data_IF_555415739260
#
_entry.id   IF_555415739260
#
_cell.length_a   1.000
_cell.length_b   1.000
_cell.length_c   1.000
_cell.angle_alpha   90.00
_cell.angle_beta   90.00
_cell.angle_gamma   90.00
#
_symmetry.space_group_name_H-M   'P 1'
#
loop_
_entity.id
_entity.type
_entity.pdbx_description
1 polymer ?
#
# COMPACT_ATOMS: atom_id res chain seq x y z
N UNK A 1 8.90 -39.38 53.95
CA UNK A 1 7.58 -38.94 53.16
C UNK A 1 6.26 -39.39 53.69
N UNK A 2 5.44 -38.49 54.24
CA UNK A 2 3.92 -38.56 54.73
C UNK A 2 3.02 -38.08 54.07
N UNK A 3 2.08 -39.29 53.77
CA UNK A 3 0.95 -38.85 52.83
C UNK A 3 -0.34 -38.45 53.53
N UNK A 4 -1.14 -37.60 53.53
CA UNK A 4 -1.88 -36.96 53.88
C UNK A 4 -3.24 -36.96 53.31
N UNK A 5 -4.23 -37.47 52.95
CA UNK A 5 -5.16 -37.50 52.76
C UNK A 5 -6.61 -36.65 52.82
N UNK A 6 -6.65 -35.55 52.15
CA UNK A 6 -8.51 -35.27 51.65
C UNK A 6 -8.52 -33.72 51.95
N UNK A 7 -9.41 -33.18 51.04
CA UNK A 7 -10.00 -32.20 50.97
C UNK A 7 -11.52 -32.16 49.64
N UNK A 8 -12.50 -32.92 49.77
CA UNK A 8 -13.60 -32.66 49.10
C UNK A 8 -14.10 -31.24 49.13
N UNK A 9 -14.14 -30.12 47.92
CA UNK A 9 -14.77 -28.94 48.09
C UNK A 9 -16.22 -29.33 47.14
N UNK A 10 -17.63 -29.03 47.95
CA UNK A 10 -18.53 -29.37 47.50
C UNK A 10 -19.06 -28.20 46.32
N UNK A 11 -19.16 -28.55 44.89
CA UNK A 11 -20.08 -28.07 44.11
C UNK A 11 -21.43 -27.23 44.50
N UNK A 12 -21.65 -26.17 44.82
CA UNK A 12 -22.76 -25.64 44.89
C UNK A 12 -23.32 -24.77 43.61
N UNK A 13 -24.57 -25.80 43.58
CA UNK A 13 -25.76 -25.10 42.38
C UNK A 13 -26.27 -23.91 43.05
N UNK A 14 -26.43 -22.79 42.29
CA UNK A 14 -27.18 -21.99 42.66
C UNK A 14 -28.55 -21.38 41.19
N UNK A 15 -29.08 -21.74 41.27
CA UNK A 15 -30.29 -20.92 40.63
C UNK A 15 -30.68 -20.45 39.49
N UNK A 16 -30.79 -21.56 38.39
CA UNK A 16 -31.95 -20.88 37.42
C UNK A 16 -33.05 -19.53 38.12
N UNK A 17 -32.82 -18.56 37.31
CA UNK A 17 -33.94 -17.27 37.41
C UNK A 17 -34.60 -17.12 36.18
N UNK A 18 -35.67 -17.94 35.59
CA UNK A 18 -36.48 -17.04 34.41
C UNK A 18 -37.19 -15.83 35.06
N UNK A 19 -37.20 -14.80 33.99
CA UNK A 19 -37.56 -13.74 33.85
C UNK A 19 -37.53 -13.83 32.20
N UNK A 20 -38.37 -13.44 31.46
CA UNK A 20 -39.82 -13.39 31.54
C UNK A 20 -39.94 -12.19 29.96
N UNK A 21 -40.74 -12.76 29.22
CA UNK A 21 -41.43 -12.34 27.91
C UNK A 21 -42.12 -11.21 28.14
N UNK A 22 -41.74 -10.40 27.19
CA UNK A 22 -42.78 -9.38 27.61
C UNK A 22 -42.51 -8.03 26.08
N UNK A 23 -43.01 -8.50 24.79
CA UNK A 23 -42.89 -7.56 23.69
C UNK A 23 -43.08 -6.22 23.72
N UNK A 24 -41.97 -5.21 23.43
CA UNK A 24 -42.53 -3.84 23.00
C UNK A 24 -42.62 -3.78 21.65
N UNK A 25 -43.69 -3.40 21.43
CA UNK A 25 -43.90 -2.58 20.02
C UNK A 25 -42.71 -2.42 18.78
N UNK A 26 -43.17 -2.65 17.56
CA UNK A 26 -42.79 -1.70 16.44
C UNK A 26 -43.26 -0.43 16.33
N UNK A 27 -42.25 0.78 16.39
CA UNK A 27 -42.45 1.89 16.03
C UNK A 27 -41.56 1.93 14.66
N UNK A 28 -42.90 2.52 13.47
CA UNK A 28 -41.57 2.66 12.51
C UNK A 28 -41.63 4.36 12.52
N UNK A 29 -40.79 4.71 12.14
CA UNK A 29 -40.59 5.62 11.69
C UNK A 29 -39.85 5.40 10.19
N UNK A 30 -40.86 6.09 9.32
CA UNK A 30 -40.28 6.48 8.17
C UNK A 30 -39.34 7.66 8.07
N UNK A 31 -37.88 7.82 7.66
CA UNK A 31 -37.47 8.79 7.44
C UNK A 31 -37.71 8.89 5.97
N UNK A 32 -38.39 9.94 5.46
CA UNK A 32 -38.60 10.62 4.55
C UNK A 32 -37.10 10.96 4.11
N UNK A 33 -36.94 10.22 2.16
CA UNK A 33 -35.56 10.37 1.57
C UNK A 33 -35.89 12.25 0.80
N UNK A 34 -35.16 12.98 1.30
CA UNK A 34 -35.53 14.41 0.63
C UNK A 34 -34.02 14.83 -0.12
N UNK A 35 -33.68 13.65 -0.82
CA UNK A 35 -32.83 14.25 -1.96
C UNK A 35 -33.60 15.57 -2.63
N UNK A 36 -32.81 17.04 -2.40
CA UNK A 36 -32.45 17.75 -3.21
C UNK A 36 -31.44 17.64 -4.08
N UNK A 37 -32.41 18.05 -5.27
CA UNK A 37 -31.50 17.56 -6.44
C UNK A 37 -30.91 18.88 -7.10
N UNK A 38 -29.48 19.85 -7.20
CA UNK A 38 -29.45 21.28 -7.44
C UNK A 38 -28.88 21.38 -8.99
N UNK A 39 -29.46 20.77 -9.55
CA UNK A 39 -29.01 20.62 -10.65
C UNK A 39 -30.03 20.73 -12.21
N UNK A 40 -31.31 21.55 -11.38
CA UNK A 40 -32.10 21.69 -12.58
C UNK A 40 -31.99 23.16 -13.17
N UNK A 41 -31.64 23.31 -14.19
CA UNK A 41 -30.73 24.69 -14.86
C UNK A 41 -29.55 25.08 -15.48
N UNK A 42 -29.69 24.09 -16.70
CA UNK A 42 -28.80 24.67 -17.86
C UNK A 42 -28.96 23.96 -19.03
N UNK A 43 -29.46 24.46 -19.96
CA UNK A 43 -30.04 24.38 -21.20
C UNK A 43 -28.59 24.43 -22.07
N UNK A 44 -28.14 23.13 -22.28
CA UNK A 44 -26.94 23.19 -23.17
C UNK A 44 -27.48 22.92 -25.04
N UNK A 45 -27.34 24.19 -25.25
CA UNK A 45 -27.08 24.11 -26.91
C UNK A 45 -25.76 24.04 -27.48
N UNK A 46 -25.37 22.54 -28.06
CA UNK A 46 -24.42 22.32 -28.55
C UNK A 46 -23.50 21.13 -28.72
N UNK A 47 -23.32 20.57 -29.35
CA UNK A 47 -22.71 19.43 -29.48
C UNK A 47 -20.95 19.93 -29.26
N UNK A 48 -20.94 19.93 -28.01
CA UNK A 48 -19.30 19.72 -27.23
C UNK A 48 -18.83 18.44 -27.99
N UNK A 49 -17.53 18.57 -28.25
CA UNK A 49 -16.89 17.31 -28.45
C UNK A 49 -16.58 16.77 -27.41
N UNK A 50 -16.66 15.54 -26.64
CA UNK A 50 -16.20 14.94 -25.39
C UNK A 50 -14.53 14.79 -25.12
N UNK A 51 -14.08 15.65 -24.68
CA UNK A 51 -12.57 15.48 -24.84
C UNK A 51 -11.60 14.17 -24.53
N UNK A 52 -11.04 13.88 -25.15
CA UNK A 52 -10.25 12.66 -25.64
C UNK A 52 -9.26 12.22 -23.87
N UNK A 53 -8.84 11.09 -23.70
CA UNK A 53 -8.63 10.92 -22.25
C UNK A 53 -6.55 11.83 -22.41
N UNK A 54 -6.34 11.58 -23.32
CA UNK A 54 -5.34 12.58 -23.24
C UNK A 54 -5.09 13.75 -23.38
N UNK A 55 -6.54 14.70 -23.53
CA UNK A 55 -6.60 15.76 -23.53
C UNK A 55 -6.82 16.25 -22.09
N UNK A 56 -7.65 15.17 -21.50
CA UNK A 56 -7.92 15.45 -19.61
C UNK A 56 -7.18 15.43 -19.13
N UNK A 57 -5.82 14.51 -19.55
CA UNK A 57 -4.90 14.50 -18.91
C UNK A 57 -3.82 15.81 -19.05
N UNK A 58 -3.70 16.05 -20.17
CA UNK A 58 -3.22 17.44 -20.58
C UNK A 58 -3.82 18.29 -19.78
N UNK A 59 -4.91 18.51 -19.56
CA UNK A 59 -5.62 19.55 -18.92
C UNK A 59 -5.61 20.11 -17.14
N UNK A 60 -5.48 19.17 -16.85
CA UNK A 60 -5.27 18.17 -15.16
C UNK A 60 -3.88 18.72 -14.97
N UNK A 61 -2.86 19.02 -15.69
CA UNK A 61 -1.45 19.40 -15.57
C UNK A 61 -1.20 20.61 -15.73
N UNK A 62 -1.58 21.55 -16.60
CA UNK A 62 -1.24 22.73 -16.97
C UNK A 62 -1.42 23.88 -15.75
N UNK A 63 -1.48 23.21 -14.66
CA UNK A 63 -0.98 24.63 -13.02
C UNK A 63 0.30 24.59 -13.30
N UNK A 64 0.94 25.44 -13.85
CA UNK A 64 2.73 26.60 -13.83
C UNK A 64 3.38 25.36 -13.10
N UNK A 65 4.16 24.72 -14.01
CA UNK A 65 5.30 24.14 -13.63
C UNK A 65 5.92 23.22 -14.93
N UNK A 66 5.59 23.10 -16.32
CA UNK A 66 5.48 21.63 -16.95
C UNK A 66 6.51 21.87 -17.90
N UNK A 67 7.81 22.92 -17.83
CA UNK A 67 9.12 23.23 -18.96
C UNK A 67 9.88 22.95 -17.60
N UNK A 68 10.06 23.25 -16.40
CA UNK A 68 11.23 22.56 -15.96
C UNK A 68 11.39 21.13 -15.71
N UNK A 69 10.68 20.54 -15.47
CA UNK A 69 9.83 19.22 -15.38
C UNK A 69 11.04 17.92 -16.16
N UNK A 70 10.65 18.36 -17.34
CA UNK A 70 11.43 17.88 -18.48
C UNK A 70 13.16 17.66 -18.51
N UNK A 71 13.27 18.89 -17.68
CA UNK A 71 14.72 19.31 -18.00
C UNK A 71 15.30 18.59 -16.99
N UNK A 72 14.77 18.85 -15.90
CA UNK A 72 15.96 17.97 -14.90
C UNK A 72 15.10 16.31 -14.86
N UNK A 73 14.58 15.72 -15.56
CA UNK A 73 14.32 14.60 -15.83
C UNK A 73 15.41 14.14 -16.87
N UNK A 74 15.59 14.77 -17.63
CA UNK A 74 16.97 14.67 -18.88
C UNK A 74 18.05 14.69 -17.83
N UNK A 75 18.89 15.60 -16.91
CA UNK A 75 19.59 15.74 -16.36
C UNK A 75 20.02 14.74 -15.32
N UNK A 76 19.23 13.91 -15.09
CA UNK A 76 19.62 12.59 -13.83
C UNK A 76 19.54 11.30 -14.31
N UNK A 77 19.77 11.22 -15.44
CA UNK A 77 20.23 9.34 -16.05
C UNK A 77 19.35 8.69 -15.80
N UNK A 78 17.49 8.83 -16.45
CA UNK A 78 16.93 7.80 -16.63
C UNK A 78 16.60 7.33 -17.70
N UNK A 79 17.88 6.97 -18.44
CA UNK A 79 17.46 6.83 -20.21
C UNK A 79 18.34 5.51 -20.17
N UNK A 80 17.97 4.43 -20.25
CA UNK A 80 18.87 3.35 -20.77
C UNK A 80 17.87 2.46 -21.08
N UNK A 81 17.83 1.40 -21.97
CA UNK A 81 17.12 0.39 -22.20
C UNK A 81 15.74 0.34 -22.81
N UNK A 82 15.24 1.03 -23.69
CA UNK A 82 13.83 0.99 -24.27
C UNK A 82 13.43 1.94 -25.20
N UNK A 83 12.36 2.02 -26.03
CA UNK A 83 11.67 3.14 -26.50
C UNK A 83 9.92 3.79 -25.46
N UNK A 84 10.02 2.20 -24.74
CA UNK A 84 8.51 2.71 -24.54
C UNK A 84 8.76 2.53 -22.64
N UNK A 85 7.53 3.08 -21.94
CA UNK A 85 7.34 3.27 -20.96
C UNK A 85 8.00 1.63 -19.92
N UNK A 86 8.43 1.94 -18.17
CA UNK A 86 8.41 0.68 -17.46
C UNK A 86 7.72 0.79 -16.45
N UNK A 87 7.57 -0.60 -16.11
CA UNK A 87 6.65 0.00 -14.76
C UNK A 87 7.02 -0.62 -13.62
N UNK A 88 7.19 0.10 -12.37
CA UNK A 88 7.57 -1.08 -10.75
C UNK A 88 6.08 -1.07 -10.34
N UNK A 89 5.86 -2.29 -10.13
CA UNK A 89 4.44 -2.49 -9.17
C UNK A 89 5.04 -3.18 -7.31
N UNK A 90 4.42 -1.95 -6.77
CA UNK A 90 4.35 -2.27 -5.41
C UNK A 90 3.06 -2.99 -4.67
N UNK A 91 2.60 -3.29 -3.99
CA UNK A 91 1.37 -4.24 -3.09
C UNK A 91 1.93 -4.48 -1.52
N UNK A 92 1.02 -3.64 -1.03
CA UNK A 92 0.98 -2.97 0.30
C UNK A 92 0.12 -3.97 1.38
N UNK A 93 -0.15 -3.52 2.72
CA UNK A 93 -0.81 -4.45 3.61
C UNK A 93 -0.01 -5.86 3.64
N UNK A 94 0.56 -6.19 3.94
CA UNK A 94 0.84 -8.20 3.73
C UNK A 94 1.50 -8.51 4.96
N UNK A 95 0.78 -8.67 6.16
CA UNK A 95 -0.64 -9.65 6.28
C UNK A 95 -1.31 -8.34 6.86
N UNK A 96 -2.58 -8.36 6.63
CA UNK A 96 -3.86 -7.30 6.84
C UNK A 96 -4.31 -8.19 7.96
N UNK A 97 -4.66 -7.19 9.14
CA UNK A 97 -5.53 -7.58 10.28
C UNK A 97 -7.17 -7.77 9.89
N UNK A 98 -7.57 -8.30 9.21
CA UNK A 98 -8.85 -8.44 8.99
C UNK A 98 -9.27 -9.41 7.47
N UNK A 99 -8.40 -9.97 7.29
CA UNK A 99 -8.24 -10.79 5.72
C UNK A 99 -7.05 -11.96 6.07
N UNK A 100 -7.82 -13.00 5.85
CA UNK A 100 -6.87 -13.96 5.39
C UNK A 100 -5.89 -14.29 4.71
N UNK A 101 -4.94 -14.74 4.47
CA UNK A 101 -3.68 -14.37 3.64
C UNK A 101 -3.88 -15.65 2.04
N UNK A 102 -5.43 -16.05 2.19
CA UNK A 102 -5.75 -16.68 0.95
C UNK A 102 -5.68 -15.87 -0.25
N UNK A 103 -6.18 -14.71 0.27
CA UNK A 103 -6.06 -13.54 -0.53
C UNK A 103 -5.18 -12.78 -1.31
N UNK A 104 -3.85 -12.90 -0.59
CA UNK A 104 -2.79 -12.70 -1.33
C UNK A 104 -2.39 -13.64 -2.26
N UNK A 105 -2.56 -14.85 -1.91
CA UNK A 105 -2.52 -16.04 -2.56
C UNK A 105 -2.70 -16.14 -3.59
N UNK A 106 -4.10 -15.97 -3.73
CA UNK A 106 -4.88 -15.70 -5.03
C UNK A 106 -4.31 -14.59 -6.09
N UNK A 107 -4.70 -13.31 -5.32
CA UNK A 107 -3.07 -12.07 -5.93
C UNK A 107 -1.85 -12.60 -6.71
N UNK A 108 -1.45 -13.21 -5.73
CA UNK A 108 0.12 -13.57 -6.41
C UNK A 108 0.10 -14.51 -7.29
N UNK A 109 -1.19 -15.34 -7.61
CA UNK A 109 -0.74 -16.48 -8.71
C UNK A 109 -1.17 -15.91 -10.07
N UNK A 110 -2.06 -14.63 -9.68
CA UNK A 110 -3.09 -13.90 -11.11
C UNK A 110 -0.85 -13.34 -11.89
N UNK A 111 -0.31 -12.33 -10.76
CA UNK A 111 0.63 -11.87 -11.53
C UNK A 111 2.05 -12.24 -11.56
N UNK A 112 1.88 -13.77 -10.93
CA UNK A 112 3.01 -14.38 -11.54
C UNK A 112 2.31 -15.39 -12.79
N UNK A 113 1.63 -15.42 -13.31
CA UNK A 113 1.20 -16.42 -14.27
C UNK A 113 1.79 -15.56 -15.47
N UNK A 114 1.20 -13.97 -15.13
CA UNK A 114 1.77 -12.82 -16.16
C UNK A 114 3.31 -12.71 -16.45
N UNK A 115 3.98 -13.30 -15.20
CA UNK A 115 5.47 -12.83 -15.84
C UNK A 115 5.77 -11.40 -14.65
N UNK A 116 4.62 -10.79 -14.07
CA UNK A 116 4.85 -9.56 -13.51
C UNK A 116 5.90 -10.07 -11.43
N UNK A 117 6.84 -9.43 -11.52
CA UNK A 117 7.29 -9.27 -10.11
C UNK A 117 6.39 -8.00 -9.61
N UNK A 118 6.76 -8.11 -8.21
CA UNK A 118 5.94 -6.95 -7.88
C UNK A 118 7.34 -6.60 -6.63
N UNK A 119 7.34 -5.47 -6.00
CA UNK A 119 7.71 -5.53 -4.28
C UNK A 119 6.36 -5.32 -3.47
N UNK A 120 6.76 -6.85 -2.26
CA UNK A 120 5.53 -6.47 -1.48
C UNK A 120 5.69 -6.05 0.11
N UNK A 121 5.37 -5.43 0.46
CA UNK A 121 4.88 -4.67 1.60
C UNK A 121 4.49 -5.41 2.77
N UNK A 122 5.95 -5.89 3.55
CA UNK A 122 5.34 -6.97 4.81
C UNK A 122 5.78 -6.12 6.40
N UNK A 123 4.59 -6.07 6.96
CA UNK A 123 4.23 -5.82 8.42
C UNK A 123 5.00 -6.80 9.51
N UNK A 124 6.07 -6.73 10.13
CA UNK A 124 6.62 -7.40 11.17
C UNK A 124 5.62 -8.16 11.95
N UNK A 125 5.39 -7.05 12.23
CA UNK A 125 4.40 -7.59 14.01
C UNK A 125 3.10 -6.84 13.94
N UNK A 126 2.09 -7.35 13.43
CA UNK A 126 0.73 -6.64 12.56
C UNK A 126 -0.23 -6.53 13.80
N UNK A 127 -0.52 -4.73 14.05
CA UNK A 127 -1.14 -4.80 15.42
C UNK A 127 -2.49 -5.52 15.43
N UNK A 128 -3.33 -5.89 16.06
CA UNK A 128 -4.96 -6.49 15.73
C UNK A 128 -5.37 -5.64 15.22
N UNK A 129 -5.96 -4.22 15.36
CA UNK A 129 -6.72 -3.99 14.63
C UNK A 129 -5.48 -1.65 14.49
N UNK A 130 -5.34 -1.80 13.45
CA UNK A 130 -4.31 -0.64 13.22
C UNK A 130 -5.20 0.96 12.77
N UNK A 131 -6.44 0.44 13.18
CA UNK A 131 -7.47 1.85 13.29
C UNK A 131 -7.25 2.39 14.63
N UNK A 132 -6.75 1.41 15.85
CA UNK A 132 -7.12 1.92 17.35
C UNK A 132 -6.10 2.10 17.57
N UNK A 133 -5.59 3.79 17.19
CA UNK A 133 -4.77 4.48 17.89
C UNK A 133 -4.59 4.48 19.42
N UNK A 134 -5.01 3.85 20.11
CA UNK A 134 -4.79 3.67 21.74
C UNK A 134 -4.75 2.07 21.99
N UNK A 135 -4.66 1.11 20.98
CA UNK A 135 -4.45 -0.55 20.83
C UNK A 135 -2.97 -0.60 21.11
N UNK A 136 -2.57 -1.56 22.09
CA UNK A 136 -1.27 -1.96 22.35
C UNK A 136 -1.07 -3.22 22.13
N UNK A 137 -2.05 -3.82 21.29
CA UNK A 137 -2.18 -5.03 20.90
C UNK A 137 -1.62 -6.24 19.35
N UNK A 138 -0.60 -6.16 19.38
CA UNK A 138 0.07 -6.67 18.27
C UNK A 138 0.34 -8.38 18.43
N UNK A 139 0.43 -8.56 16.91
CA UNK A 139 0.72 -10.03 17.02
C UNK A 139 1.86 -10.39 15.88
N UNK A 140 2.40 -11.64 16.28
CA UNK A 140 3.43 -12.44 15.34
C UNK A 140 2.83 -12.88 14.09
N UNK A 141 3.09 -13.41 13.43
CA UNK A 141 2.45 -13.48 12.19
C UNK A 141 2.20 -15.31 12.36
N UNK A 142 0.87 -15.64 11.91
CA UNK A 142 -0.25 -17.05 12.15
C UNK A 142 0.62 -17.96 11.26
N UNK A 143 0.87 -19.61 11.16
CA UNK A 143 1.48 -20.05 10.10
C UNK A 143 1.35 -20.35 9.34
N UNK A 144 -0.28 -19.87 8.89
CA UNK A 144 -0.55 -20.15 7.57
C UNK A 144 0.20 -18.38 6.53
N UNK A 145 0.17 -17.30 7.43
CA UNK A 145 0.41 -15.98 6.85
C UNK A 145 2.29 -16.54 6.52
N UNK A 146 2.84 -17.11 7.41
CA UNK A 146 4.69 -17.22 6.90
C UNK A 146 4.41 -18.56 5.81
N UNK A 147 3.61 -19.18 6.00
CA UNK A 147 3.89 -20.32 4.83
C UNK A 147 3.97 -19.62 3.11
N UNK A 148 2.43 -18.47 3.32
CA UNK A 148 2.30 -17.78 1.99
C UNK A 148 3.09 -16.91 1.67
N UNK A 149 4.04 -16.01 2.83
CA UNK A 149 4.83 -15.57 2.68
C UNK A 149 6.54 -16.06 1.92
N UNK A 150 6.45 -17.35 2.30
CA UNK A 150 7.64 -18.52 1.75
C UNK A 150 7.25 -19.15 0.84
N UNK A 151 6.07 -18.93 0.28
CA UNK A 151 5.70 -19.40 -1.23
C UNK A 151 5.69 -18.20 -2.09
N UNK A 152 5.26 -17.32 -2.04
CA UNK A 152 5.66 -16.12 -3.03
C UNK A 152 6.85 -15.51 -2.74
N UNK A 153 7.65 -16.28 -1.97
CA UNK A 153 9.07 -14.59 -1.98
C UNK A 153 10.20 -15.24 -3.02
N UNK A 154 10.05 -16.37 -3.83
CA UNK A 154 10.79 -16.53 -4.77
C UNK A 154 10.67 -15.58 -6.13
N UNK A 155 9.39 -15.35 -6.03
CA UNK A 155 9.12 -14.48 -7.62
C UNK A 155 8.70 -12.90 -6.80
N UNK A 156 8.86 -12.50 -5.67
CA UNK A 156 8.45 -11.51 -5.18
C UNK A 156 9.67 -10.75 -4.49
N UNK A 157 9.92 -9.27 -4.35
CA UNK A 157 10.47 -8.46 -3.53
C UNK A 157 9.90 -8.09 -2.37
N UNK A 158 10.38 -8.20 -1.63
CA UNK A 158 10.30 -7.85 0.22
C UNK A 158 10.60 -6.76 0.48
N UNK A 159 9.84 -5.87 0.96
CA UNK A 159 10.12 -4.58 1.13
C UNK A 159 9.24 -4.52 3.45
N UNK A 160 10.28 -3.91 3.49
CA UNK A 160 9.32 -3.24 5.00
C UNK A 160 8.45 -2.59 5.11
N UNK A 161 7.58 -2.71 5.74
CA UNK A 161 6.23 -1.88 5.80
C UNK A 161 5.72 -1.37 7.24
N UNK A 162 6.45 -0.57 7.73
CA UNK A 162 6.41 -0.16 9.32
C UNK A 162 6.59 -1.36 10.11
N UNK A 163 6.37 -1.08 11.17
CA UNK A 163 6.32 -2.11 12.11
C UNK A 163 4.90 -3.11 12.52
N UNK A 164 3.97 -1.87 13.28
CA UNK A 164 2.97 -2.69 12.91
C UNK A 164 1.64 -2.32 12.35
N UNK A 165 2.18 -1.39 11.50
CA UNK A 165 1.06 -0.91 10.65
C UNK A 165 0.12 0.31 11.15
N UNK A 166 0.50 0.50 13.17
CA UNK A 166 -1.11 1.45 13.62
C UNK A 166 -0.82 2.80 13.29
N UNK A 167 -1.91 3.79 13.07
CA UNK A 167 -1.74 4.86 12.95
C UNK A 167 -1.84 5.65 14.04
N UNK A 168 -0.90 6.40 14.11
CA UNK A 168 -0.64 7.78 15.30
C UNK A 168 -1.81 7.94 15.63
N UNK A 169 -1.97 9.17 16.76
CA UNK A 169 -2.58 10.15 16.74
C UNK A 169 -2.49 11.03 16.28
N UNK A 170 -3.18 12.12 15.52
CA UNK A 170 -2.78 13.04 14.49
C UNK A 170 -3.99 13.16 13.58
N UNK A 171 -3.86 13.80 12.98
CA UNK A 171 -4.72 14.62 11.69
C UNK A 171 -4.53 13.60 10.65
N UNK A 172 -3.52 13.55 9.90
CA UNK A 172 -3.40 12.36 9.11
C UNK A 172 -2.95 10.85 9.01
N UNK A 173 -3.19 10.19 8.75
CA UNK A 173 -2.99 8.47 9.01
C UNK A 173 -1.12 8.40 8.85
N UNK A 174 -0.44 7.95 9.44
CA UNK A 174 0.72 7.67 9.46
C UNK A 174 1.55 6.58 10.48
N UNK A 175 2.32 6.08 10.05
CA UNK A 175 2.65 5.21 11.50
C UNK A 175 3.98 5.49 11.83
N UNK A 176 5.09 6.20 10.87
CA UNK A 176 6.24 6.99 11.34
C UNK A 176 6.00 8.36 11.83
N UNK A 177 5.35 9.14 11.38
CA UNK A 177 5.30 10.63 11.11
C UNK A 177 4.93 11.09 13.09
N UNK A 178 6.19 11.86 13.14
CA UNK A 178 6.28 12.29 14.73
C UNK A 178 6.87 10.75 15.79
N UNK A 179 7.40 10.18 15.08
CA UNK A 179 8.08 9.39 15.94
C UNK A 179 9.43 10.27 16.33
N UNK A 180 10.47 9.74 17.62
CA UNK A 180 11.68 10.06 17.34
C UNK A 180 12.21 9.43 16.60
N UNK A 181 13.64 10.09 16.30
CA UNK A 181 14.43 8.86 15.87
C UNK A 181 15.13 7.70 16.36
N UNK A 182 15.05 7.47 17.70
CA UNK A 182 15.67 6.66 18.19
C UNK A 182 14.18 5.37 18.21
N UNK A 183 12.57 6.05 18.77
CA UNK A 183 11.47 5.31 18.61
C UNK A 183 11.61 4.81 17.03
N UNK A 184 11.86 5.69 16.05
CA UNK A 184 12.14 4.85 14.52
C UNK A 184 13.30 3.82 14.13
N UNK A 185 14.18 4.05 14.86
CA UNK A 185 15.13 3.51 14.71
C UNK A 185 15.31 1.68 15.00
N UNK A 186 14.65 1.66 16.37
CA UNK A 186 14.18 0.59 17.69
C UNK A 186 13.59 -0.41 16.26
N UNK A 187 11.85 0.62 15.84
CA UNK A 187 11.36 -0.47 14.96
C UNK A 187 11.52 -0.73 13.93
N UNK A 188 12.35 -0.07 13.22
CA UNK A 188 12.94 -0.46 12.29
C UNK A 188 13.91 -1.65 12.45
N UNK A 189 15.23 -1.73 13.49
CA UNK A 189 15.54 -2.44 13.59
C UNK A 189 15.00 -3.99 13.98
N UNK A 190 13.90 -3.92 14.87
CA UNK A 190 13.44 -4.73 15.42
C UNK A 190 12.30 -5.70 13.74
N UNK A 191 12.12 -4.60 13.33
CA UNK A 191 11.44 -5.05 11.90
C UNK A 191 12.25 -5.83 11.24
N UNK A 192 13.31 -5.45 10.73
CA UNK A 192 14.29 -6.18 9.92
C UNK A 192 14.69 -7.19 10.41
N UNK A 193 14.66 -7.36 11.82
CA UNK A 193 15.53 -8.80 12.86
C UNK A 193 14.29 -10.20 12.48
N UNK A 194 12.95 -9.78 12.56
CA UNK A 194 12.29 -10.65 12.06
C UNK A 194 12.11 -10.80 10.63
N UNK A 195 12.38 -10.10 9.77
CA UNK A 195 12.54 -10.52 8.11
C UNK A 195 13.80 -11.51 8.11
N UNK A 196 14.90 -10.70 8.82
CA UNK A 196 16.16 -11.86 8.80
C UNK A 196 15.55 -13.04 9.13
N UNK A 197 14.89 -13.35 10.19
CA UNK A 197 14.94 -15.03 11.51
C UNK A 197 13.74 -15.13 10.31
N UNK A 198 13.24 -15.02 9.82
CA UNK A 198 12.87 -15.67 8.72
C UNK A 198 12.59 -16.28 7.49
N UNK A 199 14.27 -15.51 6.75
CA UNK A 199 15.22 -15.83 6.15
C UNK A 199 15.06 -14.83 4.82
N UNK A 200 14.25 -13.79 5.24
CA UNK A 200 13.89 -12.43 3.91
C UNK A 200 15.32 -11.39 4.50
N UNK A 201 15.43 -11.17 3.42
CA UNK A 201 16.46 -9.52 3.81
C UNK A 201 15.78 -8.50 2.27
N UNK A 202 15.81 -7.25 3.08
CA UNK A 202 15.26 -6.13 2.19
C UNK A 202 16.48 -4.60 2.07
N UNK A 203 16.10 -4.38 1.27
CA UNK A 203 16.51 -2.87 0.72
C UNK A 203 16.03 -1.60 0.73
N UNK A 204 14.33 -2.07 0.52
CA UNK A 204 13.12 -1.05 0.49
C UNK A 204 12.05 -1.47 1.41
N UNK A 205 11.67 -0.23 1.66
CA UNK A 205 11.01 0.35 2.78
C UNK A 205 9.76 1.32 2.23
N UNK A 206 8.68 0.53 2.65
CA UNK A 206 7.45 1.16 2.24
C UNK A 206 6.01 1.85 3.23
N UNK A 207 6.60 3.24 3.53
CA UNK A 207 5.53 4.22 4.81
C UNK A 207 4.48 3.15 5.03
N UNK A 208 3.97 2.87 5.93
CA UNK A 208 2.79 2.89 6.39
C UNK A 208 1.83 3.98 5.98
N UNK A 209 0.92 3.70 5.28
CA UNK A 209 -0.17 4.82 4.88
C UNK A 209 0.17 6.05 3.99
N UNK A 210 1.33 5.14 2.86
CA UNK A 210 1.88 6.05 2.73
C UNK A 210 2.79 7.55 2.55
N UNK A 211 2.81 7.75 3.63
CA UNK A 211 2.85 8.68 4.55
C UNK A 211 4.19 8.78 5.20
N UNK A 212 5.69 9.57 4.43
CA UNK A 212 6.66 9.58 4.98
C UNK A 212 6.99 11.50 5.17
N UNK A 213 7.90 12.05 6.04
CA UNK A 213 8.01 13.03 6.58
C UNK A 213 9.51 13.59 6.30
N UNK A 214 10.19 14.50 6.19
CA UNK A 214 11.78 14.60 5.90
C UNK A 214 12.70 14.16 6.73
N UNK A 215 12.36 13.97 8.15
CA UNK A 215 13.20 13.33 9.43
C UNK A 215 13.24 12.01 9.54
N UNK A 216 11.88 11.15 9.11
CA UNK A 216 12.27 10.00 8.82
C UNK A 216 12.57 9.18 7.58
N UNK A 217 12.40 9.64 6.46
CA UNK A 217 13.28 9.58 4.93
C UNK A 217 14.71 9.69 5.54
N UNK A 218 15.63 11.07 6.11
CA UNK A 218 16.94 10.98 6.38
C UNK A 218 17.06 9.47 7.51
N UNK A 219 16.55 8.80 8.15
CA UNK A 219 16.75 8.01 9.37
C UNK A 219 16.27 6.71 7.96
N UNK A 220 15.52 6.75 7.10
CA UNK A 220 15.29 5.37 6.44
C UNK A 220 16.68 5.29 5.61
N UNK A 221 17.00 6.57 4.93
CA UNK A 221 17.75 6.53 4.14
C UNK A 221 19.38 5.82 4.07
N UNK A 222 19.45 5.95 5.68
CA UNK A 222 20.69 4.98 5.87
C UNK A 222 20.47 3.39 6.18
N UNK A 223 19.66 2.80 5.69
CA UNK A 223 19.29 1.60 6.08
C UNK A 223 18.63 1.26 4.66
N UNK A 224 17.94 1.51 3.91
CA UNK A 224 17.47 1.26 2.44
C UNK A 224 17.96 2.09 1.46
N UNK A 225 18.39 1.52 0.11
CA UNK A 225 18.23 1.31 -1.07
C UNK A 225 17.02 2.70 -1.54
N UNK A 226 15.70 2.35 -1.35
CA UNK A 226 14.43 2.62 -1.73
C UNK A 226 13.62 2.99 -0.74
N UNK A 227 12.92 4.01 -0.83
CA UNK A 227 11.74 4.48 -0.03
C UNK A 227 10.64 4.76 -0.83
N UNK A 228 9.46 4.01 -0.43
CA UNK A 228 8.58 4.11 -1.41
C UNK A 228 7.50 5.36 -0.97
N UNK A 229 6.90 6.26 -1.86
CA UNK A 229 5.92 6.85 -1.22
C UNK A 229 4.65 7.32 -1.73
N UNK A 230 3.40 7.97 -0.97
CA UNK A 230 2.51 8.29 -2.27
C UNK A 230 1.69 9.61 -1.47
N UNK A 231 0.77 10.11 -1.70
CA UNK A 231 -0.27 11.11 -1.82
C UNK A 231 -0.02 11.70 -0.46
N UNK A 232 0.14 11.25 0.52
CA UNK A 232 -0.03 11.32 2.03
C UNK A 232 1.07 12.05 2.08
N UNK A 233 2.29 11.48 2.00
CA UNK A 233 4.00 12.38 1.77
C UNK A 233 3.69 14.07 1.10
N UNK A 234 3.35 14.48 -0.03
CA UNK A 234 3.42 15.76 -0.47
C UNK A 234 2.96 16.52 0.32
N UNK A 235 2.33 16.48 1.80
CA UNK A 235 2.54 17.64 2.60
C UNK A 235 3.63 17.61 3.27
N UNK A 236 4.51 16.88 3.33
CA UNK A 236 5.85 17.18 3.55
C UNK A 236 6.90 17.03 3.19
N UNK A 237 7.14 16.29 1.85
CA UNK A 237 8.01 16.58 0.91
C UNK A 237 7.35 16.87 -0.47
N UNK A 238 6.21 17.81 -0.51
CA UNK A 238 5.67 18.38 -1.44
C UNK A 238 5.63 17.11 -2.72
N UNK A 239 4.68 17.70 -4.20
CA UNK A 239 4.76 16.90 -5.30
C UNK A 239 5.87 16.71 -6.17
N UNK A 240 6.41 15.35 -5.95
CA UNK A 240 8.05 14.83 -6.76
C UNK A 240 7.50 14.01 -7.29
N UNK A 241 8.43 14.34 -8.89
CA UNK A 241 8.38 13.02 -9.74
C UNK A 241 8.97 12.18 -9.17
N UNK A 242 8.23 11.02 -9.48
CA UNK A 242 8.95 9.84 -8.95
C UNK A 242 9.26 8.80 -10.60
N UNK A 243 10.71 8.40 -10.38
CA UNK A 243 11.35 8.11 -9.26
C UNK A 243 12.03 9.20 -9.14
N UNK A 244 12.99 9.67 -8.13
CA UNK A 244 13.75 10.75 -7.86
C UNK A 244 14.68 10.32 -6.25
N UNK A 245 16.00 10.75 -6.36
CA UNK A 245 16.97 10.86 -5.20
C UNK A 245 16.61 11.63 -3.88
N UNK A 246 16.69 11.24 -3.06
CA UNK A 246 16.32 12.50 -1.90
C UNK A 246 16.63 11.92 -0.29
N UNK A 247 17.74 12.85 -0.09
CA UNK A 247 18.65 12.41 0.87
C UNK A 247 19.53 10.93 0.64
N UNK A 248 19.92 11.02 -0.44
CA UNK A 248 21.06 10.26 -0.61
C UNK A 248 20.04 8.19 -1.29
N UNK A 249 18.76 8.64 -0.49
CA UNK A 249 17.80 7.17 -1.25
C UNK A 249 17.29 7.78 -2.83
N UNK A 250 16.47 6.34 -2.93
CA UNK A 250 15.69 6.49 -4.40
C UNK A 250 14.02 6.89 -3.56
N UNK A 251 13.66 7.82 -3.65
CA UNK A 251 12.08 7.92 -3.30
C UNK A 251 11.40 7.68 -4.80
N UNK A 252 10.66 7.03 -4.39
CA UNK A 252 9.86 6.30 -5.26
C UNK A 252 8.08 6.76 -4.82
N UNK A 253 7.85 7.61 -5.36
CA UNK A 253 6.28 7.97 -4.99
C UNK A 253 5.43 7.30 -6.25
N UNK A 254 4.15 7.01 -6.06
CA UNK A 254 3.27 6.79 -6.49
C UNK A 254 1.84 7.91 -6.34
N UNK A 255 1.03 8.33 -7.43
CA UNK A 255 -0.11 8.71 -7.00
C UNK A 255 -0.99 8.35 -7.91
N UNK A 256 -2.53 8.81 -7.57
CA UNK A 256 -3.47 8.80 -9.14
C UNK A 256 -2.68 9.65 -10.11
N UNK A 257 -3.50 8.62 -11.23
CA UNK A 257 -3.37 7.23 -11.58
C UNK A 257 -2.96 6.37 -11.48
N UNK A 258 -1.40 5.82 -11.10
CA UNK A 258 -1.00 5.07 -10.59
C UNK A 258 -0.59 4.68 -9.58
N UNK A 259 -1.71 4.81 -8.69
CA UNK A 259 -2.08 4.68 -7.49
C UNK A 259 -3.74 4.36 -7.16
N UNK A 260 -4.29 3.37 -6.96
CA UNK A 260 -6.08 3.51 -7.11
C UNK A 260 -6.40 1.73 -7.38
N UNK A 261 -7.62 1.56 -7.23
CA UNK A 261 -8.04 -0.13 -7.99
C UNK A 261 -7.12 -0.62 -9.16
N UNK A 262 -7.01 -1.83 -8.91
CA UNK A 262 -6.11 -2.35 -10.17
C UNK A 262 -6.64 -1.98 -11.36
N UNK A 263 -7.99 -2.38 -11.23
CA UNK A 263 -8.67 -1.88 -12.75
C UNK A 263 -8.46 0.07 -13.35
N UNK A 264 -8.43 0.39 -12.15
CA UNK A 264 -7.91 2.03 -12.77
C UNK A 264 -6.83 2.02 -13.23
N UNK A 265 -6.05 1.21 -12.22
CA UNK A 265 -4.14 1.53 -12.93
C UNK A 265 -3.57 1.23 -13.95
N UNK A 266 -4.81 -0.35 -13.97
CA UNK A 266 -4.63 -1.19 -15.82
C UNK A 266 -5.17 -0.02 -17.09
N UNK A 267 -6.32 0.38 -16.84
CA UNK A 267 -6.71 1.49 -17.69
C UNK A 267 -5.10 2.64 -17.90
N UNK A 268 -4.62 3.10 -16.81
CA UNK A 268 -3.17 3.87 -16.73
C UNK A 268 -2.41 3.60 -17.76
N UNK A 269 -2.16 2.07 -16.94
CA UNK A 269 -0.78 1.75 -17.75
C UNK A 269 -1.33 1.67 -19.16
N UNK A 270 -2.49 0.95 -19.53
CA UNK A 270 -2.77 1.32 -21.10
C UNK A 270 -2.39 1.89 -21.79
N UNK A 271 -3.06 3.39 -21.52
CA UNK A 271 -3.13 4.61 -22.03
C UNK A 271 -1.67 5.32 -22.24
N UNK A 272 -0.73 5.13 -20.72
CA UNK A 272 0.75 5.20 -20.76
C UNK A 272 1.60 4.82 -21.89
N UNK A 273 1.38 3.12 -21.77
CA UNK A 273 2.26 2.37 -23.20
C UNK A 273 2.22 2.76 -24.59
N UNK A 274 0.77 3.74 -24.91
CA UNK A 274 1.05 4.20 -26.49
C UNK A 274 1.97 5.51 -26.07
N UNK A 275 2.62 5.55 -25.52
CA UNK A 275 3.68 6.97 -25.59
C UNK A 275 4.94 5.98 -25.75
N UNK A 276 5.64 7.17 -26.80
CA UNK A 276 6.90 6.49 -26.83
C UNK A 276 8.38 7.40 -26.26
N UNK A 277 8.16 7.65 -24.77
CA UNK A 277 8.98 8.14 -23.88
C UNK A 277 8.83 7.12 -22.89
N UNK A 278 10.50 7.28 -22.66
CA UNK A 278 11.29 5.66 -21.96
C UNK A 278 11.07 6.51 -20.42
N UNK A 279 9.83 6.44 -19.86
CA UNK A 279 9.63 6.77 -17.82
C UNK A 279 9.31 5.41 -17.61
N UNK A 280 10.10 5.56 -15.96
CA UNK A 280 9.23 4.44 -15.32
C UNK A 280 8.96 5.27 -14.53
N UNK A 281 7.58 4.37 -13.94
CA UNK A 281 6.73 4.69 -13.48
C UNK A 281 6.36 3.70 -12.34
N UNK A 282 6.28 4.26 -10.85
CA UNK A 282 6.01 3.04 -9.67
C UNK A 282 4.01 3.69 -9.92
N UNK A 283 3.81 1.96 -9.65
CA UNK A 283 2.51 1.72 -9.23
C UNK A 283 2.46 1.50 -7.66
N UNK A 284 1.15 1.52 -7.05
CA UNK A 284 0.56 1.16 -6.15
C UNK A 284 -0.77 0.57 -5.78
N UNK A 285 -0.39 -0.40 -5.01
CA UNK A 285 -1.62 -1.96 -5.25
C UNK A 285 -1.68 -1.62 -3.38
N UNK A 286 -3.19 -2.44 -2.91
CA UNK A 286 -3.35 -3.12 -2.04
C UNK A 286 -4.02 -4.15 -2.23
N UNK A 287 -3.55 -5.55 -2.23
CA UNK A 287 -4.41 -6.51 -2.56
C UNK A 287 -5.56 -7.16 -1.74
N UNK A 288 -5.93 -6.68 -0.91
CA UNK A 288 -7.57 -6.83 0.15
C UNK A 288 -8.47 -5.65 -1.17
N UNK A 289 -8.05 -4.93 -1.77
CA UNK A 289 -8.97 -3.83 -1.86
C UNK A 289 -9.66 -4.76 -3.25
N UNK A 290 -8.77 -5.71 -4.03
CA UNK A 290 -9.00 -6.15 -4.73
C UNK A 290 -9.89 -7.64 -4.87
N UNK A 291 -10.14 -7.83 -3.57
CA UNK A 291 -11.19 -9.17 -3.02
C UNK A 291 -12.32 -8.54 -3.42
N UNK A 292 -12.92 -7.75 -3.19
CA UNK A 292 -14.39 -7.90 -3.89
C UNK A 292 -15.00 -8.24 -4.93
N UNK A 293 -13.61 -8.04 -6.28
CA UNK A 293 -14.41 -8.28 -7.64
C UNK A 293 -14.08 -9.27 -7.91
N UNK A 294 -13.47 -10.19 -6.93
CA UNK A 294 -12.77 -11.38 -6.96
C UNK A 294 -11.60 -11.38 -7.98
N UNK A 295 -11.07 -10.45 -7.71
CA UNK A 295 -9.59 -10.31 -8.53
C UNK A 295 -9.40 -9.52 -10.23
N UNK A 296 -10.69 -9.07 -10.28
CA UNK A 296 -11.13 -9.23 -11.71
C UNK A 296 -9.81 -7.94 -12.61
N UNK A 297 -9.81 -6.74 -11.33
CA UNK A 297 -9.16 -5.53 -11.82
C UNK A 297 -7.35 -6.02 -11.73
N UNK A 298 -7.35 -7.23 -11.17
CA UNK A 298 -5.75 -7.33 -10.79
C UNK A 298 -5.38 -8.77 -12.22
N UNK A 299 -6.34 -9.05 -12.58
CA UNK A 299 -6.14 -9.96 -14.16
C UNK A 299 -6.18 -9.11 -15.66
N UNK A 300 -6.56 -7.59 -15.26
CA UNK A 300 -6.79 -6.70 -16.20
C UNK A 300 -5.35 -5.54 -16.47
N UNK A 301 -4.79 -5.37 -15.04
CA UNK A 301 -3.87 -5.45 -14.67
C UNK A 301 -2.26 -6.03 -15.07
N UNK A 302 -2.66 -7.27 -14.59
CA UNK A 302 -1.44 -8.26 -15.25
C UNK A 302 -0.99 -8.65 -16.26
N UNK A 303 -2.10 -8.55 -17.62
CA UNK A 303 -2.33 -8.54 -18.95
C UNK A 303 -1.72 -6.74 -19.54
N UNK A 304 -2.09 -5.95 -19.01
CA UNK A 304 -1.58 -4.62 -19.26
C UNK A 304 0.09 -4.26 -18.62
N UNK A 305 0.25 -4.91 -17.87
CA UNK A 305 2.16 -5.06 -17.32
C UNK A 305 2.95 -6.27 -17.88
N UNK A 306 2.29 -7.22 -18.49
CA UNK A 306 3.51 -8.16 -19.17
C UNK A 306 4.07 -8.00 -20.15
N UNK A 307 5.54 -8.18 -19.52
CA UNK A 307 6.21 -7.27 -20.54
C UNK A 307 6.74 -6.30 -20.59
N UNK A 308 6.40 -5.59 -19.68
CA UNK A 308 6.72 -4.23 -19.34
C UNK A 308 6.86 -3.99 -17.93
N UNK A 309 6.49 -4.64 -17.29
CA UNK A 309 7.16 -4.69 -15.37
C UNK A 309 8.10 -4.87 -15.33
N UNK A 310 9.21 -4.45 -14.72
CA UNK A 310 10.35 -4.50 -14.43
C UNK A 310 10.56 -4.69 -12.70
N UNK A 311 11.53 -5.38 -12.11
CA UNK A 311 12.12 -5.57 -10.83
C UNK A 311 12.74 -4.31 -10.30
N UNK A 312 12.45 -4.27 -8.67
CA UNK A 312 12.79 -3.07 -8.36
C UNK A 312 14.65 -2.99 -7.81
N UNK A 313 14.96 -4.65 -7.80
CA UNK A 313 16.06 -4.87 -7.55
C UNK A 313 17.14 -4.86 -8.92
N UNK A 314 16.26 -5.13 -10.01
CA UNK A 314 16.72 -4.99 -11.26
C UNK A 314 17.56 -3.81 -11.81
N UNK A 315 16.39 -2.57 -11.34
CA UNK A 315 16.57 -1.29 -11.99
C UNK A 315 17.53 -0.82 -10.83
N UNK A 316 18.02 -0.77 -9.64
CA UNK A 316 18.60 -0.71 -8.83
C UNK A 316 19.70 -1.34 -9.29
N UNK A 317 20.32 -2.47 -9.48
CA UNK A 317 21.59 -2.62 -10.12
C UNK A 317 21.69 -2.53 -11.10
N UNK A 318 20.94 -2.32 -11.91
CA UNK A 318 21.58 -2.08 -13.35
C UNK A 318 21.59 -0.30 -13.35
N UNK A 319 21.26 0.61 -12.20
CA UNK A 319 22.45 2.07 -11.81
C UNK A 319 23.20 1.93 -11.65
N UNK A 320 24.35 0.85 -11.51
CA UNK A 320 25.66 0.82 -11.09
C UNK A 320 26.62 2.27 -11.23
N UNK A 321 26.48 3.39 -10.45
CA UNK A 321 26.42 4.98 -11.04
C UNK A 321 27.78 5.39 -11.34
N UNK A 322 27.39 6.52 -12.21
CA UNK A 322 27.94 7.73 -12.35
C UNK A 322 28.14 8.37 -11.47
N UNK A 323 29.20 8.78 -10.60
CA UNK A 323 29.15 10.10 -9.72
C UNK A 323 28.87 11.48 -10.01
#
# INVERSE_FOLDING_TARGET
>A
MRIHPGRKLACRSSRHRQRGNAPLAAHGTQAMIATRDPLRGIIFNGTQEVPTLSERIRGRWQGTGSWTHWSVMKRAGYWEHGVSPRFLLRVDDFPRWDMGPEGLHAFHVILKNAGVRYLLGVIPHPAENPQDVSGKRERVWSTEEAAVLAEVAPDVEIALHGWTHRRRPGSVPAEIIGCTSEELEHNLQEGLAVLHKAGFTTHAYIPPFNAVDRQALAILARKFDLVCGGPESVRWLGYLPGPCSLEGVWFLPSYPPAYGRAAEVADFVRAVRLSTTPILIPLTLHWSWEAADKFEGVRRLADALAGVAVSFSGWVQGRAWAP
#
